data_IF_333886776517
#
_entry.id   IF_333886776517
#
_cell.length_a   1.000
_cell.length_b   1.000
_cell.length_c   1.000
_cell.angle_alpha   90.00
_cell.angle_beta   90.00
_cell.angle_gamma   90.00
#
_symmetry.space_group_name_H-M   'P 1'
#
loop_
_entity.id
_entity.type
_entity.pdbx_description
1 polymer ?
#
# COMPACT_ATOMS: atom_id res chain seq x y z
N UNK A 1 -27.61 -8.66 14.02
CA UNK A 1 -26.39 -8.88 13.85
C UNK A 1 -25.34 -9.51 12.69
N UNK A 2 -26.02 -10.83 12.96
CA UNK A 2 -25.52 -12.27 11.94
C UNK A 2 -26.23 -12.44 10.80
N UNK A 3 -27.43 -11.37 10.21
CA UNK A 3 -28.00 -11.31 8.89
C UNK A 3 -27.03 -10.07 8.01
N UNK A 4 -26.74 -9.34 9.12
CA UNK A 4 -25.72 -8.29 8.03
C UNK A 4 -24.24 -8.43 7.77
N UNK A 5 -23.55 -9.58 8.60
CA UNK A 5 -22.08 -10.61 8.34
C UNK A 5 -22.47 -10.98 6.57
N UNK A 6 -23.93 -11.79 6.50
CA UNK A 6 -24.33 -12.26 5.08
C UNK A 6 -24.46 -11.44 4.13
N UNK A 7 -25.25 -10.19 4.32
CA UNK A 7 -25.28 -9.63 2.90
C UNK A 7 -24.06 -8.94 2.61
N UNK A 8 -23.27 -8.34 3.44
CA UNK A 8 -21.96 -7.88 3.33
C UNK A 8 -20.67 -8.79 2.27
N UNK A 9 -20.79 -10.45 3.10
CA UNK A 9 -20.54 -11.25 2.26
C UNK A 9 -20.83 -11.73 0.64
N UNK A 10 -22.18 -11.58 0.69
CA UNK A 10 -22.69 -11.63 -0.62
C UNK A 10 -22.41 -10.36 -1.67
N UNK A 11 -22.36 -9.34 -1.31
CA UNK A 11 -21.90 -8.11 -1.77
C UNK A 11 -20.47 -7.88 -2.07
N UNK A 12 -19.46 -8.18 -1.25
CA UNK A 12 -18.41 -8.99 -1.95
C UNK A 12 -18.10 -9.55 -2.38
N UNK A 13 -18.85 -10.89 -2.68
CA UNK A 13 -19.15 -11.95 -3.85
C UNK A 13 -19.10 -11.16 -5.28
N UNK A 14 -20.85 -10.40 -5.54
CA UNK A 14 -21.28 -10.08 -6.46
C UNK A 14 -20.51 -9.31 -7.61
N UNK A 15 -19.55 -8.21 -6.44
CA UNK A 15 -18.54 -7.73 -7.04
C UNK A 15 -17.64 -7.97 -7.40
N UNK A 16 -16.69 -9.09 -6.46
CA UNK A 16 -15.57 -10.17 -7.52
C UNK A 16 -16.19 -10.69 -8.64
N UNK A 17 -17.41 -11.17 -8.43
CA UNK A 17 -18.11 -11.72 -10.28
C UNK A 17 -18.43 -10.44 -10.76
N UNK A 18 -18.91 -9.28 -10.78
CA UNK A 18 -19.08 -8.26 -11.55
C UNK A 18 -17.23 -7.63 -11.91
N UNK A 19 -16.32 -7.84 -11.36
CA UNK A 19 -14.65 -7.32 -11.77
C UNK A 19 -14.43 -8.79 -12.21
N UNK A 20 -14.81 -9.90 -12.42
CA UNK A 20 -14.13 -10.75 -13.42
C UNK A 20 -14.65 -10.78 -14.61
N UNK A 21 -15.98 -10.59 -14.23
CA UNK A 21 -17.02 -10.54 -15.54
C UNK A 21 -16.85 -9.74 -16.35
N UNK A 22 -16.21 -8.24 -16.22
CA UNK A 22 -15.72 -7.26 -16.60
C UNK A 22 -14.68 -7.74 -17.31
N UNK A 23 -13.36 -8.01 -16.81
CA UNK A 23 -12.23 -8.66 -17.06
C UNK A 23 -12.11 -10.00 -18.13
N UNK A 24 -13.28 -10.72 -17.70
CA UNK A 24 -13.83 -11.37 -18.80
C UNK A 24 -14.14 -11.02 -19.94
N UNK A 25 -15.10 -9.94 -20.17
CA UNK A 25 -15.72 -9.51 -21.01
C UNK A 25 -14.93 -8.21 -21.99
N UNK A 26 -13.72 -7.84 -21.08
CA UNK A 26 -12.66 -6.94 -21.70
C UNK A 26 -11.99 -8.17 -22.82
N UNK A 27 -11.66 -9.32 -22.22
CA UNK A 27 -10.85 -10.60 -22.73
C UNK A 27 -11.60 -11.22 -23.68
N UNK A 28 -13.08 -10.97 -24.10
CA UNK A 28 -14.05 -11.78 -25.00
C UNK A 28 -14.19 -10.96 -25.78
N UNK A 29 -13.32 -9.44 -26.11
CA UNK A 29 -13.84 -8.22 -27.01
C UNK A 29 -12.71 -8.67 -28.00
N UNK A 30 -11.31 -9.39 -27.80
CA UNK A 30 -10.18 -9.32 -27.96
C UNK A 30 -10.23 -10.34 -29.11
N UNK A 31 -9.13 -10.85 -30.25
CA UNK A 31 -9.58 -11.41 -31.04
C UNK A 31 -9.25 -12.77 -30.77
N UNK A 32 -9.91 -13.64 -30.98
CA UNK A 32 -9.68 -15.23 -30.58
C UNK A 32 -8.34 -15.69 -30.32
N UNK A 33 -7.35 -15.57 -31.22
CA UNK A 33 -5.78 -15.95 -31.11
C UNK A 33 -5.21 -14.76 -30.24
N UNK A 34 -5.41 -13.37 -29.56
CA UNK A 34 -5.02 -12.73 -28.46
C UNK A 34 -5.54 -13.65 -27.20
N UNK A 35 -6.40 -14.42 -27.11
CA UNK A 35 -7.16 -14.81 -25.71
C UNK A 35 -6.90 -15.64 -25.16
N UNK A 36 -6.17 -17.02 -25.91
CA UNK A 36 -5.28 -18.30 -25.79
C UNK A 36 -4.07 -18.01 -24.72
N UNK A 37 -3.83 -16.84 -24.29
CA UNK A 37 -2.56 -16.13 -23.10
C UNK A 37 -2.85 -15.06 -22.51
N UNK A 38 -4.12 -14.62 -22.65
CA UNK A 38 -4.31 -13.61 -21.03
C UNK A 38 -4.64 -13.96 -19.85
N UNK A 39 -3.19 -14.00 -19.47
CA UNK A 39 -3.43 -14.36 -18.15
C UNK A 39 -3.62 -12.99 -17.21
N UNK A 40 -4.66 -12.75 -16.83
CA UNK A 40 -4.53 -11.41 -15.78
C UNK A 40 -3.64 -11.78 -14.69
N UNK A 41 -2.66 -10.59 -14.64
CA UNK A 41 -1.41 -11.04 -13.43
C UNK A 41 -2.33 -9.96 -12.08
N UNK A 42 -3.54 -10.75 -11.78
CA UNK A 42 -4.03 -9.89 -10.79
C UNK A 42 -2.38 -10.01 -9.31
N UNK A 43 -1.72 -9.02 -9.32
CA UNK A 43 -1.19 -9.34 -7.93
C UNK A 43 -1.91 -8.54 -6.80
N UNK A 44 -2.60 -9.74 -5.88
CA UNK A 44 -3.50 -8.78 -4.61
C UNK A 44 -1.69 -8.97 -4.25
N UNK A 45 -2.06 -7.70 -3.27
CA UNK A 45 -0.94 -7.44 -2.45
C UNK A 45 -0.53 -8.70 -1.64
N UNK A 46 -0.08 -9.46 -2.02
CA UNK A 46 0.56 -11.10 -1.04
C UNK A 46 2.05 -10.59 -0.85
N UNK A 47 2.55 -9.24 -0.82
CA UNK A 47 4.12 -9.27 -0.97
C UNK A 47 4.39 -8.91 0.12
N UNK A 48 3.68 -8.08 0.95
CA UNK A 48 3.87 -7.75 2.51
C UNK A 48 5.10 -8.90 2.97
N UNK A 49 5.83 -8.61 3.13
CA UNK A 49 6.70 -8.60 3.98
C UNK A 49 6.45 -8.92 5.44
N UNK A 50 5.90 -9.85 5.91
CA UNK A 50 5.50 -9.61 7.14
C UNK A 50 3.61 -10.08 7.56
N UNK A 51 3.55 -10.69 9.12
CA UNK A 51 2.76 -11.15 9.51
C UNK A 51 1.61 -10.47 9.37
N UNK A 52 0.68 -10.63 8.54
CA UNK A 52 -0.56 -10.15 8.49
C UNK A 52 -1.29 -11.42 9.01
N UNK A 53 -2.08 -11.51 9.47
CA UNK A 53 -3.29 -12.57 10.10
C UNK A 53 -3.02 -13.63 8.86
N UNK A 54 -2.20 -14.63 9.66
CA UNK A 54 -1.56 -15.69 8.58
C UNK A 54 -2.68 -16.49 7.89
N UNK A 55 -3.67 -16.64 8.03
CA UNK A 55 -5.25 -17.42 7.79
C UNK A 55 -5.74 -16.61 6.91
N UNK A 56 -5.98 -15.51 6.63
CA UNK A 56 -6.42 -14.68 5.87
C UNK A 56 -5.97 -14.46 4.13
N UNK A 57 -4.49 -14.47 4.18
CA UNK A 57 -3.86 -14.09 2.64
C UNK A 57 -3.77 -16.05 2.23
N UNK A 58 -3.25 -16.61 3.29
CA UNK A 58 -3.07 -18.66 2.62
C UNK A 58 -4.92 -18.57 2.31
N UNK A 59 -6.06 -18.41 3.04
CA UNK A 59 -7.35 -18.29 2.53
C UNK A 59 -8.00 -17.69 1.20
N UNK A 60 -7.80 -16.61 0.75
CA UNK A 60 -7.63 -15.47 -0.19
C UNK A 60 -7.02 -16.40 -1.29
N UNK A 61 -5.57 -16.45 -1.42
CA UNK A 61 -4.68 -16.82 -1.88
C UNK A 61 -5.00 -18.32 -2.41
N UNK A 62 -5.72 -19.48 -1.52
CA UNK A 62 -6.81 -20.87 -1.80
C UNK A 62 -8.14 -20.57 -2.40
N UNK A 63 -8.31 -19.50 -2.45
CA UNK A 63 -9.77 -19.35 -2.67
C UNK A 63 -9.96 -19.02 -4.04
N UNK A 64 -8.82 -17.95 -4.53
CA UNK A 64 -8.59 -17.89 -5.82
C UNK A 64 -8.42 -18.99 -6.78
N UNK A 65 -7.35 -19.55 -6.36
CA UNK A 65 -6.82 -20.80 -6.93
C UNK A 65 -8.13 -21.78 -7.31
N UNK A 66 -8.62 -21.94 -5.85
CA UNK A 66 -10.16 -23.12 -6.20
C UNK A 66 -10.92 -22.65 -7.14
N UNK A 67 -11.27 -21.17 -7.91
CA UNK A 67 -11.62 -20.73 -8.53
C UNK A 67 -11.01 -20.67 -10.20
N UNK A 68 -9.75 -21.14 -9.60
CA UNK A 68 -9.21 -21.91 -11.39
C UNK A 68 -8.37 -20.87 -11.75
N UNK A 69 -7.97 -19.75 -10.93
CA UNK A 69 -6.83 -18.84 -11.27
C UNK A 69 -5.34 -19.43 -11.02
N UNK A 70 -4.36 -18.85 -11.66
CA UNK A 70 -3.11 -19.50 -11.40
C UNK A 70 -2.53 -18.12 -10.44
N UNK A 71 -2.41 -18.64 -8.74
CA UNK A 71 -1.95 -18.14 -7.98
C UNK A 71 -0.50 -18.10 -7.45
N UNK A 72 0.31 -17.60 -7.51
CA UNK A 72 1.97 -17.31 -6.84
C UNK A 72 1.95 -16.71 -5.61
N UNK A 73 1.53 -17.24 -4.85
CA UNK A 73 2.29 -16.43 -3.22
C UNK A 73 2.12 -16.89 -2.23
N UNK A 74 3.02 -16.49 -1.17
CA UNK A 74 3.15 -17.08 -0.40
C UNK A 74 3.50 -16.45 1.28
N UNK A 75 2.75 -16.72 1.60
CA UNK A 75 2.97 -16.53 3.33
C UNK A 75 4.02 -16.04 3.71
N UNK A 76 4.33 -14.92 4.44
CA UNK A 76 5.91 -14.61 4.86
C UNK A 76 7.17 -14.89 4.22
N UNK A 77 7.08 -15.02 2.90
CA UNK A 77 8.20 -15.23 1.86
C UNK A 77 9.43 -13.85 1.96
N UNK A 78 10.53 -14.77 2.20
CA UNK A 78 11.39 -13.55 1.93
C UNK A 78 11.76 -13.21 0.29
N UNK A 79 12.82 -12.03 0.20
CA UNK A 79 12.85 -11.60 -0.87
C UNK A 79 12.92 -12.36 -2.20
N UNK A 80 13.68 -13.57 -1.94
CA UNK A 80 14.09 -14.19 -3.11
C UNK A 80 12.85 -15.20 -3.45
N UNK A 81 12.10 -15.56 -2.47
CA UNK A 81 10.73 -16.10 -2.84
C UNK A 81 9.75 -14.92 -3.42
N UNK A 82 9.74 -13.96 -2.84
CA UNK A 82 9.36 -12.97 -3.70
C UNK A 82 9.29 -12.25 -4.90
N UNK A 83 10.42 -12.41 -5.48
CA UNK A 83 11.12 -12.36 -6.91
C UNK A 83 10.43 -13.75 -7.94
N UNK A 84 10.89 -14.34 -7.14
CA UNK A 84 10.65 -16.06 -7.91
C UNK A 84 8.74 -15.71 -8.13
N UNK A 85 7.87 -15.67 -7.29
CA UNK A 85 6.67 -15.89 -7.96
C UNK A 85 6.26 -14.66 -8.58
N UNK A 86 6.92 -13.25 -8.55
CA UNK A 86 6.93 -12.27 -9.79
C UNK A 86 7.36 -12.68 -10.93
N UNK A 87 8.95 -13.32 -11.05
CA UNK A 87 9.02 -14.38 -12.23
C UNK A 87 7.78 -15.27 -12.82
N UNK A 88 7.45 -16.16 -12.07
CA UNK A 88 6.44 -16.69 -12.33
C UNK A 88 5.27 -16.41 -12.93
N UNK A 89 4.96 -15.19 -12.41
CA UNK A 89 3.62 -14.73 -13.25
C UNK A 89 4.20 -14.10 -14.66
N UNK A 90 5.21 -13.40 -14.70
CA UNK A 90 5.57 -13.18 -15.92
C UNK A 90 6.20 -14.37 -17.05
N UNK A 91 6.75 -15.72 -16.15
CA UNK A 91 6.36 -16.59 -17.48
C UNK A 91 5.25 -16.81 -17.90
N UNK A 92 3.70 -16.29 -17.26
CA UNK A 92 2.48 -16.57 -18.24
C UNK A 92 2.51 -15.77 -18.98
N UNK A 93 3.32 -14.78 -19.28
CA UNK A 93 3.41 -13.54 -20.49
C UNK A 93 2.15 -12.86 -20.30
N UNK A 94 1.90 -12.38 -19.53
CA UNK A 94 0.69 -11.31 -19.68
C UNK A 94 0.47 -10.12 -20.13
N UNK A 95 -0.53 -9.73 -21.10
CA UNK A 95 -0.70 -8.70 -22.15
C UNK A 95 -0.82 -7.40 -21.62
N UNK A 96 -1.19 -7.74 -20.47
CA UNK A 96 -1.94 -6.33 -19.48
C UNK A 96 -1.32 -6.89 -18.02
N UNK A 97 -1.33 -5.71 -17.45
CA UNK A 97 -0.08 -5.39 -16.03
C UNK A 97 -1.00 -4.96 -14.93
N UNK A 98 -1.51 -5.24 -13.97
CA UNK A 98 -1.98 -4.52 -12.71
C UNK A 98 -1.10 -4.55 -11.69
N UNK A 99 -0.07 -3.74 -11.60
CA UNK A 99 0.99 -3.42 -10.85
C UNK A 99 0.08 -2.79 -9.47
N UNK A 100 1.23 -2.96 -8.33
CA UNK A 100 1.53 -2.06 -7.53
C UNK A 100 2.67 -1.87 -6.31
N UNK A 101 3.33 -0.82 -6.56
CA UNK A 101 5.14 -0.89 -6.47
C UNK A 101 5.61 -0.51 -7.42
N UNK A 102 4.74 -1.04 -8.54
CA UNK A 102 6.18 -1.16 -9.93
C UNK A 102 6.98 -2.17 -10.35
N UNK A 103 7.22 -3.34 -9.21
CA UNK A 103 8.02 -3.79 -9.37
C UNK A 103 8.10 -4.81 -10.66
N UNK A 104 6.88 -5.53 -11.14
CA UNK A 104 6.66 -5.91 -12.07
C UNK A 104 7.11 -5.93 -13.27
N UNK A 105 6.59 -4.59 -13.35
CA UNK A 105 6.70 -3.53 -14.84
C UNK A 105 8.52 -3.11 -14.39
N UNK A 106 9.03 -3.37 -13.29
CA UNK A 106 10.73 -3.01 -13.70
C UNK A 106 11.29 -4.70 -13.58
N UNK A 107 10.98 -5.65 -13.49
CA UNK A 107 11.38 -6.64 -13.81
C UNK A 107 11.04 -7.11 -15.11
N UNK A 108 9.74 -6.65 -15.86
CA UNK A 108 9.87 -6.59 -17.25
C UNK A 108 10.71 -6.04 -17.91
N UNK A 109 11.05 -4.44 -17.80
CA UNK A 109 11.91 -3.96 -18.39
C UNK A 109 13.65 -4.11 -18.06
N UNK A 110 14.00 -4.90 -17.22
CA UNK A 110 14.96 -5.54 -16.81
C UNK A 110 15.46 -7.37 -17.29
N UNK A 111 14.35 -7.64 -16.92
CA UNK A 111 14.69 -9.25 -16.81
C UNK A 111 13.57 -10.07 -18.12
N UNK A 112 12.75 -9.49 -18.47
CA UNK A 112 11.86 -10.20 -19.72
C UNK A 112 10.87 -9.30 -20.92
N UNK A 113 12.34 -8.58 -20.82
CA UNK A 113 12.33 -7.71 -22.12
C UNK A 113 11.58 -8.10 -23.75
N UNK A 114 11.95 -9.63 -23.78
CA UNK A 114 11.18 -9.89 -24.69
C UNK A 114 9.75 -10.13 -24.91
N UNK A 115 8.84 -10.21 -23.27
CA UNK A 115 7.63 -9.58 -23.54
C UNK A 115 7.32 -8.49 -23.86
N UNK A 116 7.66 -7.28 -24.11
CA UNK A 116 7.13 -6.23 -24.00
C UNK A 116 6.69 -6.36 -25.43
N UNK A 117 7.09 -6.50 -26.47
CA UNK A 117 5.72 -6.38 -27.29
C UNK A 117 4.75 -6.75 -27.60
N UNK A 118 4.12 -7.81 -26.94
CA UNK A 118 3.04 -8.38 -26.47
C UNK A 118 2.03 -7.98 -25.49
N UNK A 119 3.21 -7.08 -25.09
CA UNK A 119 2.06 -5.86 -23.64
C UNK A 119 0.99 -5.09 -24.02
N UNK A 120 -0.13 -4.52 -23.80
CA UNK A 120 -1.25 -3.72 -24.27
C UNK A 120 -0.42 -2.65 -23.48
N UNK A 121 -0.37 -3.23 -22.09
CA UNK A 121 -0.29 -1.59 -21.18
C UNK A 121 -0.56 -2.22 -19.93
N UNK A 122 -0.38 -1.46 -18.89
CA UNK A 122 -1.09 -1.41 -17.38
C UNK A 122 -1.39 -0.29 -16.39
N UNK A 123 -1.52 -0.94 -15.64
CA UNK A 123 -2.36 -0.09 -14.53
C UNK A 123 -1.48 0.12 -13.17
N UNK A 124 -1.25 1.46 -12.40
CA UNK A 124 -0.50 1.35 -11.22
C UNK A 124 -1.49 1.53 -9.96
N UNK A 125 -1.16 1.12 -9.14
CA UNK A 125 -1.88 1.17 -7.66
C UNK A 125 -1.40 1.90 -6.77
N UNK A 126 -0.54 2.20 -6.53
CA UNK A 126 0.12 3.01 -5.47
C UNK A 126 0.94 4.27 -6.09
N UNK A 127 1.25 5.34 -4.53
CA UNK A 127 2.13 6.41 -5.19
C UNK A 127 3.61 6.25 -5.29
N UNK A 128 3.87 5.14 -4.79
CA UNK A 128 5.49 4.39 -4.83
C UNK A 128 6.05 3.53 -6.19
N UNK A 129 5.10 3.39 -7.03
CA UNK A 129 4.95 2.83 -8.12
C UNK A 129 4.80 3.94 -9.19
N UNK A 130 3.94 5.05 -9.03
CA UNK A 130 3.65 5.62 -9.76
C UNK A 130 5.05 6.73 -9.83
N UNK A 131 5.50 6.78 -9.00
CA UNK A 131 6.69 7.66 -9.07
C UNK A 131 7.91 7.21 -9.46
N UNK A 132 8.34 5.61 -9.79
CA UNK A 132 8.91 5.02 -10.39
C UNK A 132 8.82 5.12 -12.08
N UNK A 133 7.17 4.60 -12.35
CA UNK A 133 6.88 4.61 -13.51
C UNK A 133 7.78 5.88 -13.86
N UNK A 134 7.15 6.80 -13.48
CA UNK A 134 7.29 8.53 -13.90
C UNK A 134 8.73 8.86 -14.14
N UNK A 135 9.55 8.47 -13.42
CA UNK A 135 10.56 8.30 -13.32
C UNK A 135 11.69 7.60 -14.79
N UNK A 136 10.86 6.47 -15.46
CA UNK A 136 11.43 5.49 -16.08
C UNK A 136 10.66 6.47 -17.55
N UNK A 137 9.51 6.59 -17.22
CA UNK A 137 9.06 7.58 -18.78
C UNK A 137 10.01 9.20 -18.62
N UNK A 138 10.28 9.36 -18.25
CA UNK A 138 11.05 10.83 -17.96
C UNK A 138 12.54 10.51 -19.08
N UNK A 139 13.17 9.16 -18.14
CA UNK A 139 14.20 8.53 -18.63
C UNK A 139 14.30 7.85 -20.32
N UNK A 140 13.00 8.00 -20.95
CA UNK A 140 12.61 7.19 -22.00
C UNK A 140 12.22 5.79 -22.09
N UNK A 141 12.27 5.27 -20.58
CA UNK A 141 13.02 3.79 -20.52
C UNK A 141 11.56 2.89 -20.28
N UNK A 142 10.80 3.57 -20.27
CA UNK A 142 9.17 2.88 -20.03
C UNK A 142 8.60 2.59 -21.70
N UNK A 143 8.46 1.53 -21.92
CA UNK A 143 7.87 1.09 -23.25
C UNK A 143 6.64 0.49 -23.38
N UNK A 144 5.84 0.49 -22.67
CA UNK A 144 4.30 0.47 -23.62
C UNK A 144 3.84 1.20 -22.05
N UNK A 145 2.10 1.55 -22.56
CA UNK A 145 1.55 2.20 -21.68
C UNK A 145 0.82 1.96 -19.94
N UNK A 146 1.28 3.26 -19.13
CA UNK A 146 0.93 2.84 -17.61
C UNK A 146 0.12 4.04 -17.23
N UNK A 147 -1.34 3.47 -17.23
CA UNK A 147 -2.80 4.24 -16.32
C UNK A 147 -2.31 4.17 -14.90
N UNK A 148 -1.68 5.72 -14.68
CA UNK A 148 -1.95 5.95 -13.19
C UNK A 148 -3.14 6.14 -11.88
N UNK A 149 -3.47 4.83 -11.99
CA UNK A 149 -4.70 4.65 -11.04
C UNK A 149 -4.87 5.27 -10.13
N UNK A 150 -3.86 5.66 -8.80
CA UNK A 150 -4.15 6.10 -7.86
C UNK A 150 -3.93 7.70 -7.85
N UNK A 151 -3.97 8.12 -9.09
CA UNK A 151 -3.66 9.12 -9.32
C UNK A 151 -5.44 9.82 -9.52
N UNK A 152 -6.35 8.85 -9.68
CA UNK A 152 -7.75 9.19 -9.71
C UNK A 152 -8.71 9.46 -8.57
N UNK A 153 -9.41 10.67 -9.10
CA UNK A 153 -9.98 11.15 -7.37
C UNK A 153 -10.95 10.19 -6.61
N UNK A 154 -11.82 9.12 -7.34
CA UNK A 154 -11.89 8.03 -6.67
C UNK A 154 -11.18 6.84 -6.09
N UNK A 155 -9.83 7.09 -6.63
CA UNK A 155 -8.94 6.36 -5.67
C UNK A 155 -8.21 6.58 -4.34
N UNK A 156 -7.42 8.07 -5.02
CA UNK A 156 -6.66 8.33 -3.91
C UNK A 156 -7.22 9.41 -2.62
N UNK A 157 -8.79 10.18 -3.16
CA UNK A 157 -9.49 10.51 -2.12
C UNK A 157 -9.96 9.73 -1.13
N UNK A 158 -10.35 8.42 -1.53
CA UNK A 158 -10.97 7.53 -0.32
C UNK A 158 -10.36 6.86 -0.06
N UNK A 159 -9.31 5.82 -1.02
CA UNK A 159 -8.36 4.82 -0.26
C UNK A 159 -7.19 5.36 0.33
N UNK A 160 -6.26 6.15 -0.41
CA UNK A 160 -5.19 6.92 0.35
C UNK A 160 -5.50 7.61 1.49
N UNK A 161 -6.68 7.96 1.58
CA UNK A 161 -7.21 9.33 2.82
C UNK A 161 -8.11 8.31 3.84
N UNK A 162 -9.33 8.25 3.16
CA UNK A 162 -10.11 7.27 4.60
C UNK A 162 -9.85 5.91 4.49
N UNK A 163 -9.77 4.98 3.48
CA UNK A 163 -8.73 3.55 4.05
C UNK A 163 -7.74 3.61 4.47
N UNK A 164 -6.66 4.39 4.72
CA UNK A 164 -5.27 4.30 4.87
C UNK A 164 -5.88 4.47 6.27
N UNK A 165 -6.44 5.87 6.54
CA UNK A 165 -6.52 6.67 7.67
C UNK A 165 -7.41 5.76 8.79
N UNK A 166 -8.27 4.86 8.33
CA UNK A 166 -8.98 3.22 9.35
C UNK A 166 -7.95 2.38 9.59
N UNK A 167 -7.65 1.88 8.39
CA UNK A 167 -6.84 0.57 8.74
C UNK A 167 -5.69 1.08 9.63
N UNK A 168 -4.62 2.07 9.35
CA UNK A 168 -3.52 2.49 10.41
C UNK A 168 -4.27 2.54 11.42
N UNK A 169 -5.20 3.04 11.99
CA UNK A 169 -5.71 2.82 13.64
C UNK A 169 -6.40 1.85 13.82
N UNK A 170 -7.12 0.75 12.98
CA UNK A 170 -7.39 -0.79 13.32
C UNK A 170 -6.14 -1.57 14.00
N UNK A 171 -4.93 -1.21 13.00
CA UNK A 171 -4.07 -2.19 13.16
C UNK A 171 -3.40 -1.78 14.40
N UNK A 172 -2.96 -0.19 14.88
CA UNK A 172 -2.88 -0.23 15.70
C UNK A 172 -3.29 -0.66 17.01
N UNK A 173 -4.38 0.09 17.33
CA UNK A 173 -5.33 0.05 18.31
C UNK A 173 -5.61 -1.20 18.76
N UNK A 174 -5.83 -2.39 17.72
CA UNK A 174 -5.92 -3.97 18.04
C UNK A 174 -4.52 -4.80 18.34
N UNK A 175 -3.58 -4.37 18.19
CA UNK A 175 -2.42 -4.94 18.20
C UNK A 175 -1.89 -4.37 19.70
N UNK A 176 -2.37 -3.29 19.88
CA UNK A 176 -1.89 -2.35 21.43
C UNK A 176 -2.84 -2.68 22.43
N UNK A 177 -3.91 -2.44 22.14
CA UNK A 177 -5.40 -2.11 22.93
C UNK A 177 -5.12 -1.01 23.95
N UNK A 178 -4.16 0.17 23.61
CA UNK A 178 -3.94 1.25 24.43
C UNK A 178 -5.02 2.62 23.69
N UNK A 179 -4.91 2.63 24.64
CA UNK A 179 -5.88 4.29 24.51
C UNK A 179 -5.30 5.83 23.73
N UNK A 180 -5.79 6.53 22.58
CA UNK A 180 -4.93 7.03 21.33
C UNK A 180 -5.71 8.67 22.46
N UNK A 181 -6.39 8.97 23.26
CA UNK A 181 -7.28 10.22 23.35
C UNK A 181 -5.84 10.76 24.46
N UNK A 182 -5.43 11.67 24.22
CA UNK A 182 -5.03 12.53 25.19
C UNK A 182 -2.67 12.61 24.90
N UNK A 183 -2.87 11.24 23.87
CA UNK A 183 -1.62 11.43 23.70
C UNK A 183 -0.74 11.91 22.46
N UNK A 184 0.10 12.32 22.45
CA UNK A 184 0.56 12.93 21.50
C UNK A 184 1.50 12.30 20.37
N UNK A 185 0.09 11.94 18.65
CA UNK A 185 0.51 11.25 17.80
C UNK A 185 1.56 11.93 16.81
N UNK A 186 2.27 11.36 16.26
CA UNK A 186 3.17 12.08 15.08
C UNK A 186 2.85 11.71 14.11
N UNK A 187 2.63 12.23 13.37
CA UNK A 187 2.34 11.63 11.77
C UNK A 187 3.46 12.02 10.69
N UNK A 188 4.16 11.42 10.23
CA UNK A 188 5.25 12.08 9.50
C UNK A 188 4.55 11.97 7.87
N UNK A 189 4.33 12.99 7.03
CA UNK A 189 4.37 12.80 5.66
C UNK A 189 2.27 13.85 5.71
N UNK A 190 2.68 14.79 4.80
CA UNK A 190 0.78 15.11 4.88
C UNK A 190 0.12 15.14 3.58
N UNK A 191 0.27 13.88 3.00
CA UNK A 191 -0.54 13.45 1.43
C UNK A 191 -1.35 12.81 1.92
N UNK A 192 -2.41 12.13 1.34
CA UNK A 192 -3.43 11.81 1.12
C UNK A 192 -3.72 10.94 2.27
N UNK A 193 -2.79 10.12 2.30
CA UNK A 193 -2.54 9.09 3.61
C UNK A 193 -2.70 9.72 5.01
N UNK A 194 -1.57 10.49 5.01
CA UNK A 194 -1.12 11.68 6.59
C UNK A 194 -2.27 12.23 6.66
N UNK A 195 -2.91 12.52 5.88
CA UNK A 195 -4.51 13.44 5.55
C UNK A 195 -5.28 12.65 6.79
N UNK A 196 -5.55 11.44 6.11
CA UNK A 196 -6.83 10.91 7.10
C UNK A 196 -6.28 10.08 8.39
N UNK A 197 -4.83 9.69 7.90
CA UNK A 197 -4.16 9.04 9.71
C UNK A 197 -4.44 10.33 10.66
N UNK A 198 -4.02 11.62 10.32
CA UNK A 198 -4.59 12.68 11.41
C UNK A 198 -5.75 12.87 11.64
N UNK A 199 -6.27 12.83 10.71
CA UNK A 199 -7.53 13.09 10.82
C UNK A 199 -9.02 12.32 12.08
N UNK A 200 -8.11 10.69 11.57
CA UNK A 200 -8.40 9.58 12.49
C UNK A 200 -7.98 9.73 14.23
N UNK A 201 -6.76 9.96 13.76
CA UNK A 201 -6.15 10.37 15.51
C UNK A 201 -6.88 11.34 16.47
N UNK A 202 -7.24 12.70 15.53
CA UNK A 202 -7.87 13.81 16.07
C UNK A 202 -9.12 13.04 16.68
N UNK A 203 -9.69 12.47 15.72
CA UNK A 203 -11.18 11.76 15.81
C UNK A 203 -11.08 11.11 17.31
N UNK A 204 -9.87 10.46 17.63
CA UNK A 204 -10.20 9.42 18.29
C UNK A 204 -9.36 10.07 19.93
N UNK A 205 -9.12 11.82 19.82
CA UNK A 205 -8.96 12.29 20.80
C UNK A 205 -7.41 12.84 20.94
N UNK A 206 -6.46 12.22 20.33
CA UNK A 206 -5.18 12.47 20.15
C UNK A 206 -4.58 14.37 19.97
N UNK A 207 -3.67 14.38 20.50
CA UNK A 207 -3.22 15.82 20.13
C UNK A 207 -2.23 15.16 19.08
N UNK A 208 -2.22 15.57 17.74
CA UNK A 208 -1.58 15.31 16.64
C UNK A 208 -0.86 16.18 15.69
N UNK A 209 0.49 15.68 16.14
CA UNK A 209 1.97 16.47 15.24
C UNK A 209 1.70 16.21 14.13
N UNK A 210 2.18 17.46 12.73
CA UNK A 210 2.52 16.67 11.59
C UNK A 210 3.68 16.98 11.39
N UNK A 211 4.86 16.27 10.58
CA UNK A 211 6.20 16.61 9.94
C UNK A 211 6.31 16.35 8.68
N UNK A 212 6.54 17.59 7.94
CA UNK A 212 6.49 17.42 6.46
C UNK A 212 7.45 18.72 5.97
N UNK A 213 7.91 18.24 5.00
CA UNK A 213 9.31 18.70 4.46
C UNK A 213 8.58 19.79 2.99
N UNK A 214 7.43 19.02 2.42
CA UNK A 214 6.99 19.91 1.49
C UNK A 214 6.05 21.57 2.45
N UNK A 215 6.61 22.86 1.69
CA UNK A 215 5.85 23.66 2.68
C UNK A 215 4.58 24.22 2.39
N UNK A 216 4.39 23.99 1.35
CA UNK A 216 2.63 24.10 0.91
C UNK A 216 1.60 22.52 2.12
N UNK A 217 1.76 21.79 2.13
CA UNK A 217 1.51 20.50 2.78
C UNK A 217 1.81 20.77 4.11
N UNK A 218 2.48 21.50 4.81
CA UNK A 218 2.68 21.76 5.91
C UNK A 218 1.75 22.84 6.49
N UNK A 219 2.04 24.01 5.63
CA UNK A 219 0.61 25.01 5.64
C UNK A 219 -0.11 24.69 5.88
N UNK A 220 -0.85 23.94 4.61
CA UNK A 220 -2.56 23.02 4.78
C UNK A 220 -2.57 21.82 6.36
N UNK A 221 -1.44 21.27 6.99
CA UNK A 221 -2.00 20.82 7.95
C UNK A 221 -2.42 21.61 9.28
N UNK A 222 -1.48 22.74 9.24
CA UNK A 222 -1.81 23.87 10.10
C UNK A 222 -3.32 24.90 9.82
N UNK A 223 -3.30 24.76 8.99
CA UNK A 223 -4.92 25.54 8.36
C UNK A 223 -6.01 24.25 9.18
N UNK A 224 -6.01 22.91 9.18
CA UNK A 224 -6.48 21.88 9.26
C UNK A 224 -6.21 22.17 10.62
N UNK A 225 -5.71 22.67 11.64
CA UNK A 225 -5.31 22.88 13.15
C UNK A 225 -4.39 21.71 13.52
N UNK A 226 -3.36 21.52 13.26
CA UNK A 226 -2.27 20.75 13.46
C UNK A 226 -1.24 21.26 14.07
N UNK A 227 -0.35 20.74 15.09
CA UNK A 227 1.09 21.38 14.98
C UNK A 227 1.26 21.18 14.43
N UNK A 228 2.77 21.58 13.45
CA UNK A 228 3.56 21.13 12.28
C UNK A 228 5.20 21.83 13.48
N UNK A 229 6.39 20.85 13.40
CA UNK A 229 7.12 21.06 13.40
C UNK A 229 8.40 19.77 12.90
N UNK A 230 9.61 20.19 12.94
CA UNK A 230 10.63 19.42 12.39
C UNK A 230 10.67 17.77 13.58
N UNK A 231 11.09 16.72 12.81
CA UNK A 231 10.49 15.39 13.25
C UNK A 231 11.86 15.39 14.88
N UNK A 232 13.23 16.61 14.57
CA UNK A 232 13.81 15.85 16.00
C UNK A 232 13.05 16.64 16.95
N UNK A 233 12.07 17.38 17.09
CA UNK A 233 11.39 17.92 17.90
C UNK A 233 10.07 17.03 18.13
N UNK A 234 9.65 16.71 17.27
CA UNK A 234 8.20 16.27 17.62
C UNK A 234 8.70 14.65 18.18
N UNK A 235 10.16 14.23 17.80
CA UNK A 235 10.32 12.96 18.81
C UNK A 235 10.43 12.89 19.91
N UNK A 236 10.89 14.32 20.83
CA UNK A 236 10.90 14.62 22.23
C UNK A 236 9.38 14.55 22.87
N UNK A 237 8.39 14.64 22.32
CA UNK A 237 7.15 15.03 22.35
C UNK A 237 6.05 13.89 22.21
N UNK A 238 6.14 12.98 21.14
CA UNK A 238 5.69 12.19 20.61
C UNK A 238 5.25 10.34 21.15
N UNK A 239 4.46 10.48 21.60
CA UNK A 239 4.33 9.05 22.24
C UNK A 239 4.11 7.92 21.29
N UNK A 240 3.53 8.43 20.14
CA UNK A 240 2.98 7.52 19.21
C UNK A 240 3.69 7.88 17.48
N UNK A 241 4.29 7.18 16.97
CA UNK A 241 4.51 7.46 15.41
C UNK A 241 3.94 6.90 14.41
N UNK A 242 3.99 7.55 13.60
CA UNK A 242 3.45 7.02 12.09
C UNK A 242 3.78 7.78 11.03
N UNK A 243 4.45 6.72 10.43
CA UNK A 243 5.25 7.48 8.91
C UNK A 243 4.59 6.98 7.26
N UNK A 244 4.11 7.71 7.00
CA UNK A 244 3.54 8.00 5.64
C UNK A 244 4.14 8.45 4.31
N UNK A 245 4.93 8.46 4.72
CA UNK A 245 6.23 9.62 3.55
C UNK A 245 6.27 8.96 1.77
N UNK A 246 6.35 7.67 2.32
CA UNK A 246 6.88 6.94 1.31
C UNK A 246 8.68 6.98 0.56
N UNK A 247 9.05 7.63 1.92
CA UNK A 247 10.46 8.10 1.64
C UNK A 247 11.59 7.37 2.77
N UNK A 248 12.35 7.05 2.51
CA UNK A 248 13.42 6.86 3.41
C UNK A 248 13.72 6.85 4.40
N UNK A 249 14.33 6.45 5.49
CA UNK A 249 14.82 7.23 6.52
C UNK A 249 14.53 8.36 7.05
N UNK A 250 12.89 8.09 7.42
CA UNK A 250 12.32 9.21 7.98
C UNK A 250 12.65 9.47 9.96
N UNK A 251 12.48 8.11 10.62
CA UNK A 251 12.84 7.99 12.07
C UNK A 251 14.51 7.11 11.83
N UNK A 252 15.42 7.90 12.42
CA UNK A 252 16.52 7.40 12.05
C UNK A 252 17.33 7.65 13.88
N UNK A 253 18.63 6.98 13.80
CA UNK A 253 19.54 6.54 15.12
C UNK A 253 19.16 7.84 15.93
N UNK A 254 19.49 9.41 15.33
CA UNK A 254 19.24 10.43 16.00
C UNK A 254 18.41 10.66 16.95
N UNK A 255 17.08 10.00 16.69
CA UNK A 255 15.99 10.38 17.12
C UNK A 255 15.58 9.46 18.34
N UNK A 256 16.26 8.62 17.77
CA UNK A 256 15.74 7.28 19.03
C UNK A 256 15.70 7.48 20.56
N UNK A 257 16.96 8.25 20.42
CA UNK A 257 17.66 8.73 21.91
C UNK A 257 16.83 9.51 22.27
N UNK A 258 15.92 10.49 21.98
CA UNK A 258 15.71 11.83 22.41
C UNK A 258 14.17 11.52 22.47
N UNK A 259 13.48 10.17 22.18
CA UNK A 259 12.47 9.89 22.39
C UNK A 259 11.80 9.09 23.92
N UNK A 260 10.57 9.75 24.00
CA UNK A 260 10.34 9.39 25.09
C UNK A 260 10.36 7.20 25.66
N UNK A 261 10.29 7.19 26.81
CA UNK A 261 10.16 6.06 27.07
C UNK A 261 8.96 5.36 26.95
N UNK A 262 8.91 4.37 25.89
CA UNK A 262 7.38 3.40 26.26
C UNK A 262 7.04 4.29 24.58
N UNK A 263 7.83 4.92 23.85
CA UNK A 263 7.37 5.74 22.53
C UNK A 263 7.19 3.52 21.31
N UNK A 264 5.67 4.67 20.86
CA UNK A 264 5.56 3.08 20.02
C UNK A 264 5.58 4.05 18.59
N UNK A 265 6.82 3.04 17.37
CA UNK A 265 6.97 3.46 16.21
C UNK A 265 6.06 2.36 15.50
N UNK A 266 5.54 2.87 14.34
CA UNK A 266 4.61 2.19 13.45
C UNK A 266 4.75 2.93 11.65
N UNK A 267 4.75 2.13 11.16
CA UNK A 267 4.77 2.28 9.36
C UNK A 267 3.79 2.11 8.89
N UNK A 268 3.56 2.89 7.67
CA UNK A 268 2.05 2.74 7.26
C UNK A 268 2.38 3.49 5.59
N UNK A 269 3.60 3.88 5.31
CA UNK A 269 4.56 4.24 4.19
C UNK A 269 4.58 2.41 3.49
N UNK A 270 4.69 2.51 2.08
CA UNK A 270 4.56 0.89 1.19
C UNK A 270 5.81 0.23 1.69
N UNK A 271 6.98 0.69 2.12
CA UNK A 271 8.48 -0.18 2.31
C UNK A 271 8.37 0.07 3.30
N UNK A 272 9.22 -0.74 4.06
CA UNK A 272 9.81 -1.14 5.39
C UNK A 272 10.82 -0.31 5.76
N UNK A 273 11.27 0.75 5.45
CA UNK A 273 12.40 1.74 4.92
C UNK A 273 12.52 3.19 6.10
N UNK A 274 11.10 3.36 5.70
CA UNK A 274 10.86 4.85 6.55
C UNK A 274 11.40 5.26 8.21
N UNK A 275 11.17 3.89 8.78
CA UNK A 275 11.89 3.63 10.35
C UNK A 275 12.96 2.97 10.31
N UNK A 276 14.22 3.68 10.47
CA UNK A 276 15.62 3.13 10.71
C UNK A 276 15.59 2.22 11.73
N UNK A 277 14.98 0.54 11.04
CA UNK A 277 14.93 -0.82 11.86
C UNK A 277 16.05 -1.15 12.15
N UNK A 278 17.03 -1.33 11.31
CA UNK A 278 18.68 -1.56 11.14
C UNK A 278 19.44 -0.93 11.96
N UNK A 279 19.33 0.37 12.20
CA UNK A 279 19.97 1.18 13.30
C UNK A 279 19.46 1.34 14.78
N UNK A 280 17.83 1.24 14.72
CA UNK A 280 17.51 0.67 16.17
C UNK A 280 17.85 -0.42 16.94
N UNK A 281 17.52 -1.44 16.07
CA UNK A 281 18.50 -2.97 16.35
C UNK A 281 19.91 -2.73 16.82
N UNK A 282 20.72 -2.37 16.03
CA UNK A 282 22.54 -1.86 16.58
C UNK A 282 22.29 -0.98 17.55
N UNK A 283 21.33 0.10 17.51
CA UNK A 283 21.55 0.58 19.09
C UNK A 283 21.12 -0.05 20.08
N UNK A 284 19.62 -0.72 20.16
CA UNK A 284 19.62 -1.76 21.48
C UNK A 284 20.35 -2.07 22.24
N UNK A 285 20.58 -2.82 23.39
CA UNK A 285 21.24 -3.27 23.78
C UNK A 285 20.36 -4.67 24.62
N UNK A 286 18.92 -4.63 24.29
CA UNK A 286 17.55 -5.97 24.27
C UNK A 286 17.11 -5.64 23.25
N UNK A 287 16.73 -6.68 22.81
CA UNK A 287 15.73 -6.49 21.81
C UNK A 287 14.58 -8.19 22.47
N UNK A 288 13.35 -7.69 22.44
CA UNK A 288 12.44 -8.40 22.60
C UNK A 288 10.70 -8.34 22.55
N UNK A 289 9.85 -9.73 21.85
CA UNK A 289 9.00 -9.80 21.71
C UNK A 289 8.05 -9.29 23.32
N UNK A 290 7.55 -7.97 22.99
CA UNK A 290 6.34 -7.47 24.02
C UNK A 290 5.24 -8.28 24.00
N UNK A 291 4.83 -8.51 23.13
CA UNK A 291 2.98 -8.98 22.15
C UNK A 291 3.32 -9.49 20.83
N UNK A 292 2.23 -10.08 20.14
CA UNK A 292 2.62 -10.30 19.26
C UNK A 292 2.27 -8.90 18.23
N UNK A 293 3.11 -9.13 17.12
CA UNK A 293 3.15 -7.72 16.12
C UNK A 293 4.03 -6.76 16.58
N UNK A 294 4.59 -6.50 18.56
CA UNK A 294 5.08 -5.90 19.24
C UNK A 294 6.06 -6.27 19.27
N UNK A 295 7.70 -5.70 18.90
CA UNK A 295 9.24 -6.04 19.72
C UNK A 295 9.03 -4.63 20.68
N UNK A 296 9.77 -4.83 21.73
CA UNK A 296 10.87 -3.97 21.95
C UNK A 296 11.81 -3.71 22.16
N UNK A 297 12.35 -2.72 22.41
CA UNK A 297 13.69 -2.34 21.88
C UNK A 297 14.78 -1.57 23.35
N UNK A 298 15.07 -1.89 24.08
CA UNK A 298 15.64 -1.21 25.34
C UNK A 298 17.34 -0.46 25.11
N UNK A 299 16.92 0.74 24.87
CA UNK A 299 18.13 1.56 24.45
C UNK A 299 19.09 1.50 25.64
N UNK A 300 20.58 2.41 25.54
CA UNK A 300 22.01 2.80 26.56
C UNK A 300 21.48 3.48 27.64
N UNK A 301 19.94 4.17 27.84
CA UNK A 301 19.69 5.08 28.71
C UNK A 301 18.51 4.18 29.42
N UNK A 302 18.89 3.16 29.11
CA UNK A 302 17.40 2.81 29.64
C UNK A 302 16.12 3.21 29.09
N UNK A 303 15.98 3.32 28.10
CA UNK A 303 14.20 3.30 27.59
C UNK A 303 14.18 2.48 26.29
N UNK A 304 12.92 2.07 26.66
CA UNK A 304 12.50 1.42 25.72
C UNK A 304 11.83 2.00 24.73
N UNK A 305 11.87 1.25 23.61
CA UNK A 305 10.70 2.16 22.31
C UNK A 305 10.34 0.42 21.86
N UNK A 306 8.93 0.90 21.37
CA UNK A 306 8.28 -0.42 20.72
C UNK A 306 7.79 0.05 19.25
N UNK A 307 8.07 -0.76 18.55
CA UNK A 307 7.57 -1.26 16.95
C UNK A 307 6.44 -2.14 16.79
N UNK A 308 5.38 -1.40 16.08
CA UNK A 308 4.48 -2.37 15.53
C UNK A 308 4.90 -2.98 13.65
N UNK A 309 4.80 -3.97 14.13
CA UNK A 309 4.97 -4.83 12.68
C UNK A 309 6.63 -4.91 11.79
N UNK A 310 7.50 -4.79 13.11
CA UNK A 310 8.93 -4.33 12.87
C UNK A 310 9.32 -3.52 11.43
N UNK A 311 8.20 -2.27 11.46
CA UNK A 311 8.79 -1.46 10.74
C UNK A 311 7.92 -1.80 9.22
N UNK A 312 6.73 -2.42 9.06
CA UNK A 312 6.28 -3.12 8.15
C UNK A 312 4.85 -2.00 7.96
N UNK A 313 4.14 -2.19 6.97
CA UNK A 313 2.44 -1.84 6.21
C UNK A 313 1.85 -2.26 7.61
N UNK A 314 1.52 -1.26 8.78
CA UNK A 314 0.78 -1.52 10.09
C UNK A 314 -0.65 -1.75 9.48
N UNK A 315 -1.19 -1.29 8.75
CA UNK A 315 -2.77 -1.75 8.35
C UNK A 315 -2.78 -3.05 7.41
N UNK A 316 -1.95 -4.04 7.26
CA UNK A 316 -1.89 -5.42 6.38
C UNK A 316 -0.98 -6.16 7.63
N UNK A 317 -0.01 -5.70 7.94
CA UNK A 317 0.82 -6.24 8.64
C UNK A 317 0.02 -6.74 10.38
N UNK A 318 -0.84 -5.76 10.86
CA UNK A 318 -1.08 -5.95 12.00
C UNK A 318 -2.48 -5.58 11.91
N UNK A 319 -3.09 -5.40 10.80
CA UNK A 319 -4.91 -5.32 10.92
C UNK A 319 -5.21 -5.84 9.73
N UNK A 320 -6.80 -5.74 9.01
CA UNK A 320 -7.49 -6.37 7.79
C UNK A 320 -7.46 -5.34 7.00
N UNK A 321 -6.14 -4.36 6.60
CA UNK A 321 -5.82 -4.32 5.70
C UNK A 321 -7.09 -2.68 5.28
N UNK A 322 -7.67 -2.19 4.12
CA UNK A 322 -8.72 -1.58 3.76
C UNK A 322 -10.11 -1.91 3.47
N UNK A 323 -11.30 -1.19 3.94
CA UNK A 323 -12.78 -1.70 4.07
C UNK A 323 -12.82 -2.04 2.92
N UNK A 324 -13.69 -3.37 2.27
CA UNK A 324 -14.26 -3.71 1.43
C UNK A 324 -14.96 -2.53 0.47
N UNK A 325 -15.84 -1.68 1.13
CA UNK A 325 -16.78 -0.60 0.79
C UNK A 325 -15.47 0.18 -0.46
N UNK A 326 -14.06 0.74 0.42
CA UNK A 326 -13.24 1.56 -0.19
C UNK A 326 -12.66 0.99 -0.97
N UNK A 327 -12.23 -0.49 -1.10
CA UNK A 327 -11.79 -1.05 -2.21
C UNK A 327 -12.75 -1.51 -3.09
N UNK A 328 -13.79 -1.21 -3.11
CA UNK A 328 -14.91 -1.33 -4.19
C UNK A 328 -14.38 -0.46 -5.49
N UNK A 329 -13.91 1.03 -4.81
CA UNK A 329 -13.96 1.96 -5.54
C UNK A 329 -12.34 1.78 -6.43
N UNK A 330 -11.40 1.41 -5.95
CA UNK A 330 -9.73 1.28 -6.80
C UNK A 330 -10.11 0.26 -7.70
N UNK A 331 -10.83 -1.02 -7.27
CA UNK A 331 -10.98 -2.20 -8.30
C UNK A 331 -11.66 -1.58 -9.47
N UNK A 332 -13.00 -0.97 -9.06
CA UNK A 332 -13.55 -0.24 -10.39
C UNK A 332 -12.66 0.32 -10.86
N UNK A 333 -11.96 1.36 -10.95
CA UNK A 333 -10.67 1.84 -11.40
C UNK A 333 -9.83 1.16 -12.47
N UNK A 334 -9.42 0.31 -11.51
CA UNK A 334 -8.23 -0.74 -12.19
C UNK A 334 -8.72 -1.69 -12.96
N UNK A 335 -9.97 -1.69 -12.97
CA UNK A 335 -10.90 -2.59 -13.65
C UNK A 335 -11.70 -1.57 -15.39
N UNK A 336 -11.37 -0.63 -15.11
CA UNK A 336 -12.07 0.10 -16.25
C UNK A 336 -10.60 0.93 -17.40
N UNK A 337 -9.65 0.71 -16.35
CA UNK A 337 -8.03 0.68 -16.85
C UNK A 337 -7.70 -0.07 -17.28
N UNK A 338 -8.25 -1.30 -17.18
CA UNK A 338 -7.28 -1.74 -17.91
C UNK A 338 -8.40 -2.47 -19.15
N UNK A 339 -9.82 -2.14 -19.22
CA UNK A 339 -10.80 -2.24 -20.24
C UNK A 339 -10.29 -1.38 -21.17
N UNK A 340 -9.75 0.37 -20.48
CA UNK A 340 -9.42 1.18 -21.43
C UNK A 340 -8.06 1.03 -22.45
N UNK A 341 -7.27 0.50 -21.69
CA UNK A 341 -6.12 -0.25 -22.65
C UNK A 341 -6.47 -0.88 -23.34
N UNK A 342 -7.25 -2.14 -23.12
CA UNK A 342 -7.62 -3.34 -24.24
C UNK A 342 -8.50 -2.64 -25.56
N UNK A 343 -9.27 -1.67 -25.08
CA UNK A 343 -9.82 -1.24 -26.05
C UNK A 343 -8.96 -0.09 -27.29
N UNK A 344 -7.92 0.44 -26.75
CA UNK A 344 -7.22 1.95 -27.25
C UNK A 344 -6.10 1.45 -27.05
N UNK A 345 -5.62 0.35 -27.70
CA UNK A 345 -4.45 -0.44 -27.82
C UNK A 345 -3.05 0.43 -29.30
N UNK A 346 -4.37 0.48 -29.71
CA UNK A 346 -3.60 0.80 -31.27
C UNK A 346 -3.32 2.33 -31.08
N UNK A 347 -3.66 2.98 -30.40
CA UNK A 347 -3.83 4.65 -30.18
C UNK A 347 -2.78 5.01 -29.12
N UNK A 348 -3.03 4.45 -28.02
CA UNK A 348 -2.03 4.19 -26.93
C UNK A 348 -0.30 4.52 -27.53
N UNK A 349 0.44 4.97 -26.79
CA UNK A 349 1.78 5.27 -26.82
C UNK A 349 2.43 5.13 -25.39
N UNK A 350 3.65 4.19 -25.44
CA UNK A 350 4.53 3.62 -23.99
C UNK A 350 4.18 5.02 -23.36
N UNK A 351 4.36 5.54 -21.92
CA UNK A 351 4.41 6.23 -21.35
C UNK A 351 3.81 6.45 -20.20
N UNK A 352 3.32 7.13 -18.80
CA UNK A 352 2.96 7.11 -18.23
C UNK A 352 1.53 8.05 -18.77
N UNK A 353 -0.18 8.08 -18.30
CA UNK A 353 -1.13 7.59 -18.75
C UNK A 353 -2.27 8.48 -17.15
N UNK A 354 -2.67 9.77 -17.19
CA UNK A 354 -4.06 9.71 -16.29
C UNK A 354 -4.55 9.33 -16.51
N UNK A 355 -5.44 8.46 -15.60
CA UNK A 355 -6.79 7.64 -15.56
C UNK A 355 -7.69 8.98 -16.44
N UNK A 356 -8.52 8.61 -18.00
CA UNK A 356 -9.62 9.39 -18.19
C UNK A 356 -10.47 9.43 -17.65
N UNK A 357 -11.06 10.49 -17.23
CA UNK A 357 -11.75 11.70 -16.08
C UNK A 357 -13.60 11.00 -16.62
N UNK A 358 -13.41 10.29 -17.49
CA UNK A 358 -14.66 9.66 -17.90
C UNK A 358 -14.95 8.57 -16.82
N UNK A 359 -13.91 7.46 -16.64
CA UNK A 359 -13.90 6.60 -16.03
C UNK A 359 -13.69 6.93 -14.78
N UNK A 360 -13.22 7.82 -14.18
CA UNK A 360 -13.35 8.38 -12.60
C UNK A 360 -14.71 8.92 -12.69
N UNK A 361 -15.34 9.36 -13.13
CA UNK A 361 -16.83 9.83 -12.76
C UNK A 361 -17.90 8.46 -13.18
N UNK A 362 -17.70 7.75 -13.43
CA UNK A 362 -18.26 6.35 -14.29
C UNK A 362 -18.32 5.63 -12.67
N UNK A 363 -17.18 5.67 -11.58
CA UNK A 363 -17.69 5.30 -10.75
C UNK A 363 -17.78 5.61 -9.22
#
# INVERSE_FOLDING_TARGET
>A
LVSRGIAHDRAARHLNDQILAALAGAAAALPVHAVGRGVFALIAEVHQRGQIVVHAQDDVAAALAAGGMQVFARYGCDMEEYESCLCSVLEAAPNIIIDDGGDLVHLMHTKYTELIPEVIGGCEETTTGIHRLKAMDRAGELRFPMVMVNEADCKHMFDNRYGTGQSVWDGIMRTTNLIVAGKYVVVSGYGWCGKGVSLRAKGLGAKVIVTETDPVRALEAVMDGYEVMPMREAAKIGDMFVTVTGCSGIITTEHFETMKDGAILTNAGHFDVEVDMAGLEKLAVEKYDARHNIQGYVLPNGKTLFTIAEGRLVNLAAGDGHPAEIMDMSFAIQALSAEYLAANRSSLKPGVIPVPRELDEAV
#
